data_IF_706887337466
#
_entry.id   IF_706887337466
#
_cell.length_a   1.000
_cell.length_b   1.000
_cell.length_c   1.000
_cell.angle_alpha   90.00
_cell.angle_beta   90.00
_cell.angle_gamma   90.00
#
_symmetry.space_group_name_H-M   'P 1'
#
loop_
_entity.id
_entity.type
_entity.pdbx_description
1 polymer ?
#
# COMPACT_ATOMS: atom_id res chain seq x y z
N UNK A 1 -8.42 11.88 -7.29
CA UNK A 1 -8.59 12.39 -8.14
C UNK A 1 -8.98 11.30 -8.99
N UNK A 2 -9.94 11.01 -10.41
CA UNK A 2 -10.37 10.30 -11.10
C UNK A 2 -9.64 10.27 -12.25
N UNK A 3 -8.81 9.75 -12.39
CA UNK A 3 -8.03 9.36 -13.94
C UNK A 3 -8.44 8.43 -14.91
N UNK A 4 -9.45 8.24 -14.89
CA UNK A 4 -10.04 7.07 -16.00
C UNK A 4 -10.42 7.13 -17.27
N UNK A 5 -10.50 8.97 -17.35
CA UNK A 5 -11.34 9.54 -18.43
C UNK A 5 -9.72 9.90 -19.31
N UNK A 6 -8.59 9.78 -18.41
CA UNK A 6 -7.55 10.44 -19.15
C UNK A 6 -6.76 9.10 -20.02
N UNK A 7 -7.04 9.55 -21.32
CA UNK A 7 -6.70 8.99 -22.21
C UNK A 7 -4.84 8.91 -22.59
N UNK A 8 -4.17 10.15 -22.34
CA UNK A 8 -3.12 10.03 -22.91
C UNK A 8 -1.76 9.46 -21.82
N UNK A 9 -0.94 9.03 -21.48
CA UNK A 9 -0.45 8.35 -20.54
C UNK A 9 0.68 9.46 -19.65
N UNK A 10 1.36 10.11 -20.76
CA UNK A 10 2.16 11.24 -20.23
C UNK A 10 1.37 12.09 -18.96
N UNK A 11 0.36 12.90 -19.40
CA UNK A 11 -0.58 13.67 -18.54
C UNK A 11 -1.39 12.80 -17.26
N UNK A 12 -1.84 11.60 -17.63
CA UNK A 12 -2.68 10.74 -16.66
C UNK A 12 -1.42 10.33 -15.45
N UNK A 13 -0.06 10.07 -15.88
CA UNK A 13 1.25 10.02 -14.90
C UNK A 13 1.47 11.51 -13.89
N UNK A 14 1.37 12.62 -14.90
CA UNK A 14 1.68 13.54 -14.23
C UNK A 14 0.37 14.18 -13.21
N UNK A 15 -0.23 13.76 -13.41
CA UNK A 15 -1.72 13.94 -12.39
C UNK A 15 -1.46 12.89 -11.13
N UNK A 16 -0.98 11.80 -11.58
CA UNK A 16 -0.81 10.87 -10.38
C UNK A 16 0.40 11.23 -9.77
N UNK A 17 1.26 11.96 -9.47
CA UNK A 17 2.24 12.57 -9.25
C UNK A 17 2.28 13.63 -8.82
N UNK A 18 1.50 14.78 -8.72
CA UNK A 18 1.30 15.43 -8.18
C UNK A 18 0.45 15.60 -7.17
N UNK A 19 -0.68 14.35 -7.19
CA UNK A 19 -1.73 13.84 -6.12
C UNK A 19 -0.67 13.39 -5.56
N UNK A 20 0.16 12.34 -5.30
CA UNK A 20 1.16 11.43 -4.85
C UNK A 20 2.43 12.90 -3.77
N UNK A 21 2.34 13.29 -4.49
CA UNK A 21 3.40 14.24 -3.69
C UNK A 21 2.68 15.49 -3.16
N UNK A 22 1.80 15.90 -3.13
CA UNK A 22 0.80 16.68 -2.61
C UNK A 22 -0.05 16.11 -1.07
N UNK A 23 0.47 14.61 -1.30
CA UNK A 23 -0.34 13.40 0.18
C UNK A 23 0.67 13.66 0.85
N UNK A 24 0.41 13.87 1.99
CA UNK A 24 0.92 14.15 3.67
C UNK A 24 1.65 12.65 3.60
N UNK A 25 3.12 12.22 4.06
CA UNK A 25 3.86 11.44 4.05
C UNK A 25 3.05 10.57 5.31
N UNK A 26 3.14 9.19 4.76
CA UNK A 26 2.19 8.31 5.67
C UNK A 26 3.39 8.06 7.45
N UNK A 27 2.58 8.17 8.44
CA UNK A 27 3.12 8.67 9.79
C UNK A 27 3.73 6.89 9.76
N UNK A 28 4.94 7.87 10.80
CA UNK A 28 5.92 6.53 11.05
C UNK A 28 5.37 5.44 11.90
N UNK A 29 5.81 4.12 11.65
CA UNK A 29 4.82 2.95 12.67
C UNK A 29 4.91 3.80 14.40
N UNK A 30 3.94 3.68 15.15
CA UNK A 30 4.13 3.81 15.88
C UNK A 30 5.34 2.74 16.88
N UNK A 31 6.07 3.28 18.04
CA UNK A 31 7.15 2.07 18.21
C UNK A 31 6.50 1.18 19.55
N UNK A 32 5.62 1.48 19.84
CA UNK A 32 4.81 0.43 20.96
C UNK A 32 4.29 -1.33 19.97
N UNK A 33 3.76 -0.81 18.71
CA UNK A 33 3.44 -1.58 18.10
C UNK A 33 4.60 -2.72 17.20
N UNK A 34 4.84 -3.94 17.83
CA UNK A 34 5.69 -4.91 17.50
C UNK A 34 5.81 -5.33 15.75
N UNK A 35 7.02 -5.61 15.39
CA UNK A 35 6.54 -6.47 14.09
C UNK A 35 5.88 -7.44 13.68
N UNK A 36 4.99 -7.39 12.69
CA UNK A 36 3.92 -8.72 12.46
C UNK A 36 2.80 -8.71 13.68
N UNK A 37 2.72 -7.68 14.51
CA UNK A 37 1.20 -7.57 15.58
C UNK A 37 0.38 -7.85 14.56
N UNK A 38 0.41 -7.15 13.87
CA UNK A 38 -1.29 -7.10 12.79
C UNK A 38 -1.17 -8.28 11.71
N UNK A 39 -0.02 -9.36 11.67
CA UNK A 39 -0.31 -9.92 10.51
C UNK A 39 -1.54 -11.49 11.25
N UNK A 40 -2.07 -11.39 10.22
CA UNK A 40 -3.25 -11.99 10.22
C UNK A 40 -2.83 -13.50 10.61
N UNK A 41 -4.07 -14.41 12.31
CA UNK A 41 -3.28 -15.91 12.68
C UNK A 41 -3.99 -16.31 11.31
N UNK A 42 -3.45 -17.16 10.58
CA UNK A 42 -3.91 -18.26 9.57
C UNK A 42 -4.53 -19.53 10.25
N UNK A 43 -6.06 -19.91 10.35
CA UNK A 43 -6.46 -20.95 11.44
C UNK A 43 -6.23 -22.21 10.67
N UNK A 44 -5.83 -22.10 9.30
CA UNK A 44 -5.85 -23.49 8.45
C UNK A 44 -4.54 -23.23 7.55
N UNK A 45 -3.32 -23.96 7.75
CA UNK A 45 -2.44 -23.71 6.31
C UNK A 45 -2.63 -24.93 5.91
N UNK A 46 -2.24 -24.49 4.52
CA UNK A 46 -2.16 -25.90 3.30
C UNK A 46 -0.83 -26.32 3.33
N UNK A 47 -0.66 -28.15 2.96
CA UNK A 47 0.70 -28.11 3.26
C UNK A 47 1.85 -28.10 2.47
N UNK A 48 2.79 -27.61 2.94
CA UNK A 48 3.99 -27.25 2.33
C UNK A 48 3.87 -25.97 2.44
N UNK A 49 3.11 -25.08 2.75
CA UNK A 49 3.21 -23.00 3.24
C UNK A 49 4.34 -23.09 4.08
N UNK A 50 5.30 -22.32 3.96
CA UNK A 50 5.97 -21.78 5.14
C UNK A 50 5.39 -20.71 5.85
N UNK A 51 5.57 -21.52 7.00
CA UNK A 51 5.68 -20.05 7.97
C UNK A 51 6.27 -19.23 8.57
N UNK A 52 7.19 -18.82 7.66
CA UNK A 52 8.33 -17.61 7.86
C UNK A 52 7.78 -16.49 6.91
#
# INVERSE_FOLDING_TARGET
>A
MNTKKVTDRAERKKLKRTARKKAAPKAKRPADVARGSRKQKVAKMVKGQSKR
#
